data_IF_195340553484
#
_entry.id   IF_195340553484
#
_cell.length_a   1.000
_cell.length_b   1.000
_cell.length_c   1.000
_cell.angle_alpha   90.00
_cell.angle_beta   90.00
_cell.angle_gamma   90.00
#
_symmetry.space_group_name_H-M   'P 1'
#
loop_
_entity.id
_entity.type
_entity.pdbx_description
1 polymer ?
#
# COMPACT_ATOMS: atom_id res chain seq x y z
N UNK A 1 8.95 -19.46 -25.00
CA UNK A 1 8.01 -21.02 -25.21
C UNK A 1 7.58 -21.43 -24.52
N UNK A 2 8.49 -21.62 -23.52
CA UNK A 2 8.60 -22.78 -22.11
C UNK A 2 8.51 -21.95 -20.76
N UNK A 3 8.77 -20.11 -20.66
CA UNK A 3 8.04 -19.41 -19.76
C UNK A 3 6.37 -19.13 -19.52
N UNK A 4 6.17 -18.47 -21.21
CA UNK A 4 4.62 -18.50 -21.32
C UNK A 4 3.87 -19.74 -21.43
N UNK A 5 4.15 -20.87 -21.14
CA UNK A 5 3.24 -22.30 -21.04
C UNK A 5 3.62 -22.27 -19.11
N UNK A 6 4.76 -22.34 -18.58
CA UNK A 6 4.39 -22.26 -17.06
C UNK A 6 3.84 -21.33 -16.79
N UNK A 7 3.93 -19.82 -17.14
CA UNK A 7 2.54 -19.06 -16.66
C UNK A 7 0.94 -19.22 -17.04
N UNK A 8 0.91 -19.75 -18.32
CA UNK A 8 -0.54 -19.91 -18.83
C UNK A 8 -0.61 -21.30 -17.78
N UNK A 9 -0.10 -22.24 -17.23
CA UNK A 9 -0.59 -23.49 -16.56
C UNK A 9 -0.62 -23.23 -15.05
N UNK A 10 0.11 -21.83 -14.56
CA UNK A 10 -0.06 -21.35 -13.24
C UNK A 10 -1.67 -20.73 -13.08
N UNK A 11 -2.17 -20.23 -14.24
CA UNK A 11 -3.39 -19.70 -14.34
C UNK A 11 -4.33 -20.98 -14.22
N UNK A 12 -4.47 -22.16 -14.84
CA UNK A 12 -5.01 -22.80 -14.96
C UNK A 12 -4.89 -23.49 -13.66
N UNK A 13 -4.16 -23.68 -12.71
CA UNK A 13 -3.98 -24.20 -12.05
C UNK A 13 -5.19 -23.59 -10.90
N UNK A 14 -4.90 -21.94 -10.51
CA UNK A 14 -5.22 -21.20 -9.43
C UNK A 14 -6.69 -20.99 -10.43
N UNK A 15 -7.61 -21.25 -11.54
CA UNK A 15 -8.41 -21.08 -11.51
C UNK A 15 -9.36 -22.11 -11.37
N UNK A 16 -8.74 -23.63 -11.64
CA UNK A 16 -9.15 -24.88 -10.86
C UNK A 16 -9.27 -25.10 -9.32
N UNK A 17 -8.41 -24.36 -8.80
CA UNK A 17 -8.51 -24.33 -7.19
C UNK A 17 -9.86 -23.80 -6.61
N UNK A 18 -9.45 -22.47 -7.47
CA UNK A 18 -11.12 -21.58 -7.60
C UNK A 18 -12.40 -22.17 -7.32
N UNK A 19 -12.46 -22.84 -8.55
CA UNK A 19 -13.76 -23.89 -8.24
C UNK A 19 -13.88 -24.95 -7.63
N UNK A 20 -12.85 -25.77 -7.23
CA UNK A 20 -12.65 -26.70 -6.31
C UNK A 20 -12.80 -26.63 -5.27
N UNK A 21 -12.61 -25.71 -4.48
CA UNK A 21 -12.83 -24.63 -3.19
C UNK A 21 -13.96 -24.94 -2.64
N UNK A 22 -14.26 -25.53 -2.03
CA UNK A 22 -15.46 -25.71 -1.13
C UNK A 22 -15.56 -24.26 -0.22
N UNK A 23 -17.16 -23.60 -0.12
CA UNK A 23 -17.55 -22.76 0.80
C UNK A 23 -16.87 -22.90 1.94
N UNK A 24 -16.23 -21.55 2.76
CA UNK A 24 -15.51 -21.79 3.98
C UNK A 24 -16.97 -21.24 5.13
N UNK A 25 -17.09 -21.54 5.93
CA UNK A 25 -18.00 -21.27 7.01
C UNK A 25 -17.93 -20.08 7.08
N UNK A 26 -18.15 -19.06 6.90
CA UNK A 26 -18.14 -17.37 7.18
C UNK A 26 -19.07 -17.11 8.23
N UNK A 27 -18.85 -16.48 9.56
CA UNK A 27 -19.84 -15.74 10.10
C UNK A 27 -20.97 -15.13 9.12
N UNK A 28 -22.35 -15.19 9.52
CA UNK A 28 -23.71 -14.32 9.03
C UNK A 28 -23.31 -13.50 9.02
N UNK A 29 -23.34 -12.46 8.22
CA UNK A 29 -23.26 -10.95 7.43
C UNK A 29 -24.87 -10.01 8.11
N UNK A 30 -24.76 -9.76 8.94
CA UNK A 30 -25.56 -8.91 9.90
C UNK A 30 -25.44 -7.45 9.52
N UNK A 31 -26.57 -6.35 9.96
CA UNK A 31 -26.70 -5.43 10.07
C UNK A 31 -25.49 -4.36 10.93
N UNK A 32 -24.65 -3.46 10.70
CA UNK A 32 -23.38 -3.36 11.23
C UNK A 32 -22.25 -3.98 11.68
N UNK A 33 -22.25 -5.50 10.39
CA UNK A 33 -21.27 -6.23 10.45
C UNK A 33 -19.93 -5.30 9.61
N UNK A 34 -18.85 -5.25 9.78
CA UNK A 34 -17.65 -4.81 9.19
C UNK A 34 -17.70 -5.40 7.57
N UNK A 35 -16.85 -4.25 7.16
CA UNK A 35 -16.66 -4.20 5.45
C UNK A 35 -15.97 -5.18 5.36
N UNK A 36 -14.97 -5.95 5.96
CA UNK A 36 -14.23 -7.06 5.57
C UNK A 36 -14.86 -7.87 5.50
N UNK A 37 -15.80 -8.33 6.29
CA UNK A 37 -16.55 -9.60 6.83
C UNK A 37 -17.63 -9.69 5.30
N UNK A 38 -18.16 -8.25 4.88
CA UNK A 38 -19.10 -8.11 3.46
C UNK A 38 -18.16 -8.61 2.45
N UNK A 39 -16.97 -8.05 1.90
CA UNK A 39 -16.69 -8.30 0.97
C UNK A 39 -15.82 -9.87 1.22
N UNK A 40 -15.70 -10.48 1.87
CA UNK A 40 -15.16 -11.87 2.24
C UNK A 40 -16.31 -12.73 1.77
N UNK A 41 -17.65 -12.60 2.66
CA UNK A 41 -18.90 -13.19 2.22
C UNK A 41 -19.08 -12.78 0.73
N UNK A 42 -19.14 -11.95 -0.06
CA UNK A 42 -19.40 -11.43 -1.36
C UNK A 42 -18.09 -12.25 -2.24
N UNK A 43 -17.02 -12.26 -1.88
CA UNK A 43 -15.99 -12.84 -2.96
C UNK A 43 -16.15 -14.21 -2.80
N UNK A 44 -16.75 -15.28 -1.62
CA UNK A 44 -17.12 -16.53 -1.95
C UNK A 44 -17.95 -16.87 -3.04
N UNK A 45 -19.22 -15.85 -2.55
CA UNK A 45 -20.40 -15.99 -2.81
C UNK A 45 -20.33 -16.04 -4.65
N UNK A 46 -20.00 -14.96 -4.96
CA UNK A 46 -19.65 -14.71 -6.76
C UNK A 46 -18.77 -15.70 -7.55
N UNK A 47 -19.12 -16.20 -8.08
CA UNK A 47 -18.03 -17.13 -9.02
C UNK A 47 -17.06 -16.24 -9.93
N UNK A 48 -17.61 -14.91 -10.58
CA UNK A 48 -16.72 -13.90 -11.09
C UNK A 48 -15.81 -13.42 -10.23
N UNK A 49 -16.14 -13.33 -9.17
CA UNK A 49 -15.07 -11.98 -8.60
C UNK A 49 -13.81 -13.00 -7.76
N UNK A 50 -13.97 -14.52 -7.80
CA UNK A 50 -13.71 -15.50 -7.51
C UNK A 50 -12.54 -15.67 -8.74
N UNK A 51 -12.87 -15.77 -9.63
CA UNK A 51 -11.77 -16.38 -10.83
C UNK A 51 -11.39 -14.50 -11.38
N UNK A 52 -12.10 -13.17 -10.98
CA UNK A 52 -11.18 -12.16 -11.08
C UNK A 52 -9.81 -12.00 -9.86
N UNK A 53 -10.27 -12.55 -9.12
CA UNK A 53 -8.97 -12.51 -7.89
C UNK A 53 -8.12 -13.74 -8.00
N UNK A 54 -8.79 -14.90 -8.69
CA UNK A 54 -7.62 -15.93 -9.39
C UNK A 54 -6.56 -14.89 -10.03
N UNK A 55 -7.36 -14.32 -11.48
CA UNK A 55 -6.60 -14.09 -12.77
C UNK A 55 -5.25 -12.77 -11.82
N UNK A 56 -5.83 -11.97 -10.95
CA UNK A 56 -5.29 -10.76 -10.46
C UNK A 56 -4.22 -11.45 -9.45
N UNK A 57 -4.53 -12.64 -8.97
CA UNK A 57 -2.73 -13.02 -8.26
C UNK A 57 -2.12 -13.92 -9.24
N UNK A 58 -2.49 -14.56 -10.05
CA UNK A 58 -1.69 -14.69 -11.40
C UNK A 58 -0.91 -13.41 -12.27
N UNK A 59 -1.38 -12.75 -12.27
CA UNK A 59 -0.74 -11.59 -12.76
C UNK A 59 0.16 -10.94 -12.03
N UNK A 60 0.08 -10.99 -10.37
CA UNK A 60 0.99 -10.60 -9.29
C UNK A 60 2.29 -11.69 -9.29
N UNK A 61 1.67 -12.98 -9.54
CA UNK A 61 2.99 -14.02 -9.00
C UNK A 61 3.52 -13.84 -10.69
N UNK A 62 3.17 -13.32 -12.27
CA UNK A 62 4.23 -13.34 -13.54
C UNK A 62 5.06 -12.50 -12.60
N UNK A 63 4.90 -11.37 -12.06
CA UNK A 63 5.55 -10.18 -12.81
C UNK A 63 6.31 -10.07 -11.19
N UNK A 64 6.20 -11.25 -10.40
CA UNK A 64 7.44 -11.65 -9.08
C UNK A 64 8.04 -12.53 -9.77
N UNK A 65 8.77 -12.74 -10.59
CA UNK A 65 9.79 -13.28 -11.59
C UNK A 65 11.35 -12.93 -10.75
N UNK A 66 12.23 -14.11 -10.71
CA UNK A 66 13.31 -14.28 -10.07
C UNK A 66 14.58 -12.83 -10.22
N UNK A 67 14.07 -12.33 -11.81
CA UNK A 67 15.06 -11.40 -11.77
C UNK A 67 14.28 -10.10 -11.51
N UNK A 68 13.05 -10.01 -11.57
CA UNK A 68 12.41 -8.88 -11.02
C UNK A 68 12.51 -8.60 -9.58
N UNK A 69 12.44 -9.66 -9.29
CA UNK A 69 12.54 -10.01 -7.63
C UNK A 69 14.29 -9.31 -7.19
N UNK A 70 15.22 -9.47 -7.95
CA UNK A 70 16.34 -9.70 -7.58
C UNK A 70 16.70 -7.93 -7.74
N UNK A 71 15.99 -7.41 -9.04
CA UNK A 71 15.96 -5.57 -9.39
C UNK A 71 15.62 -5.02 -8.35
N UNK A 72 14.25 -5.24 -7.78
CA UNK A 72 13.80 -4.89 -6.82
C UNK A 72 14.38 -4.85 -5.20
N UNK A 73 14.93 -5.95 -5.05
CA UNK A 73 15.99 -6.30 -3.91
C UNK A 73 16.79 -5.23 -4.09
N UNK A 74 17.80 -5.09 -5.30
CA UNK A 74 19.01 -4.59 -5.24
C UNK A 74 18.53 -2.95 -5.25
N UNK A 75 17.15 -2.22 -5.69
CA UNK A 75 16.38 -1.07 -5.59
C UNK A 75 16.64 -0.71 -3.94
N UNK A 76 16.06 -1.74 -3.19
CA UNK A 76 15.98 -1.19 -2.24
C UNK A 76 16.85 -1.20 -1.21
N UNK A 77 18.34 -2.17 -1.46
CA UNK A 77 19.50 -1.63 -0.53
C UNK A 77 19.95 -0.62 -0.86
N UNK A 78 19.71 0.56 -1.60
CA UNK A 78 20.28 1.68 -2.25
C UNK A 78 19.60 2.84 -1.30
N UNK A 79 18.07 2.11 -0.67
CA UNK A 79 17.48 3.28 0.48
C UNK A 79 18.17 3.41 1.66
N UNK A 80 18.19 4.39 2.51
CA UNK A 80 19.23 4.23 3.21
C UNK A 80 17.73 4.77 4.44
N UNK A 81 17.59 4.08 6.03
CA UNK A 81 16.96 4.02 6.85
C UNK A 81 16.72 5.24 7.53
N UNK A 82 15.57 6.35 7.43
CA UNK A 82 15.70 8.12 8.28
C UNK A 82 14.98 7.76 9.10
N UNK A 83 14.88 8.84 10.10
CA UNK A 83 13.90 9.35 10.92
C UNK A 83 13.24 10.17 10.42
N UNK A 84 13.23 11.58 9.66
CA UNK A 84 12.46 12.55 9.04
C UNK A 84 12.99 12.16 7.25
N UNK A 85 11.69 12.30 6.29
CA UNK A 85 12.07 12.80 5.37
C UNK A 85 12.30 13.58 4.90
N UNK A 86 12.72 13.93 3.33
CA UNK A 86 13.44 15.47 3.15
C UNK A 86 14.59 15.98 4.11
N UNK A 87 15.40 14.91 4.52
CA UNK A 87 16.23 15.17 5.64
C UNK A 87 17.48 16.61 4.67
N UNK A 88 17.61 16.88 4.02
CA UNK A 88 18.72 17.65 3.40
C UNK A 88 18.09 18.83 3.77
N UNK A 89 16.36 18.95 2.60
CA UNK A 89 16.01 20.30 2.82
C UNK A 89 15.42 20.83 3.97
N UNK A 90 15.03 19.55 5.42
CA UNK A 90 15.25 20.00 6.69
C UNK A 90 15.88 20.93 7.26
N UNK A 91 17.81 20.00 6.42
CA UNK A 91 18.79 21.02 7.16
C UNK A 91 19.28 21.94 6.68
N UNK A 92 19.07 22.76 5.12
CA UNK A 92 18.87 23.76 5.00
C UNK A 92 17.76 24.66 5.48
N UNK A 93 16.82 24.51 5.24
CA UNK A 93 15.94 25.33 6.07
C UNK A 93 15.97 26.14 7.46
N UNK A 94 16.55 24.96 8.28
CA UNK A 94 17.62 25.50 9.92
C UNK A 94 18.49 26.15 9.18
N UNK A 95 19.55 25.99 8.17
CA UNK A 95 20.76 26.78 8.21
C UNK A 95 19.96 27.73 7.37
N UNK A 96 19.39 28.06 6.41
CA UNK A 96 18.96 29.28 5.94
C UNK A 96 18.03 30.39 7.04
N UNK A 97 17.03 29.64 8.04
CA UNK A 97 16.56 30.62 8.84
C UNK A 97 17.59 31.30 9.59
N UNK A 98 18.73 30.04 10.15
CA UNK A 98 19.54 30.78 11.41
C UNK A 98 20.34 31.79 10.56
N UNK A 99 20.78 31.90 9.34
CA UNK A 99 21.46 32.33 8.79
C UNK A 99 21.35 34.01 7.92
N UNK A 100 20.10 34.08 7.70
CA UNK A 100 18.61 35.04 7.38
C UNK A 100 19.51 34.81 5.82
N UNK A 101 19.68 33.65 5.15
CA UNK A 101 19.91 33.37 4.03
C UNK A 101 18.85 33.37 3.25
N UNK A 102 18.45 33.95 1.55
CA UNK A 102 17.63 32.96 0.78
C UNK A 102 17.32 31.86 0.61
N UNK A 103 15.79 31.72 0.71
CA UNK A 103 15.94 30.20 0.66
C UNK A 103 15.23 29.77 -0.98
N UNK A 104 15.82 28.99 -1.42
CA UNK A 104 15.41 28.55 -2.97
C UNK A 104 13.79 27.25 -2.74
N UNK A 105 14.11 26.89 -1.84
CA UNK A 105 13.35 25.73 -1.33
C UNK A 105 12.05 25.92 -1.03
N UNK A 106 10.91 25.16 -0.87
CA UNK A 106 9.83 24.96 0.33
C UNK A 106 10.18 25.69 1.61
N UNK A 107 9.20 25.91 2.08
CA UNK A 107 9.11 26.67 3.61
C UNK A 107 8.59 26.16 4.88
N UNK A 108 8.34 24.66 4.24
CA UNK A 108 7.37 23.83 5.75
C UNK A 108 7.33 22.29 5.22
N UNK A 109 7.70 21.39 5.83
CA UNK A 109 7.48 19.88 5.42
C UNK A 109 6.41 19.07 5.62
N UNK A 110 5.47 19.95 5.07
CA UNK A 110 4.30 19.26 4.69
C UNK A 110 4.57 18.41 3.43
N UNK A 111 3.69 17.36 3.68
CA UNK A 111 3.64 16.55 2.19
C UNK A 111 3.44 16.83 0.99
N UNK A 112 2.57 18.01 1.23
CA UNK A 112 1.96 18.24 -0.38
C UNK A 112 2.71 20.34 -0.19
N UNK A 113 3.75 20.34 0.59
CA UNK A 113 4.50 21.71 0.09
C UNK A 113 4.98 22.18 -0.91
N UNK A 114 5.43 21.36 -1.49
CA UNK A 114 6.10 21.48 -3.52
C UNK A 114 4.71 22.01 -3.90
N UNK A 115 3.59 21.10 -3.74
CA UNK A 115 2.34 21.59 -4.58
C UNK A 115 1.82 22.74 -4.31
N UNK A 116 1.68 23.47 -2.72
CA UNK A 116 1.01 24.28 -2.55
C UNK A 116 1.65 25.85 -2.88
N UNK A 117 3.45 25.83 -2.77
CA UNK A 117 4.15 26.53 -2.68
C UNK A 117 4.62 26.62 -3.84
N UNK A 118 4.12 25.91 -4.92
CA UNK A 118 5.25 25.73 -6.06
C UNK A 118 7.28 25.99 -6.34
N UNK A 119 7.76 25.61 -5.28
CA UNK A 119 8.72 25.07 -4.98
C UNK A 119 9.55 24.22 -4.89
N UNK A 120 10.60 23.83 -5.28
CA UNK A 120 11.22 22.51 -4.92
C UNK A 120 11.75 22.02 -3.77
N UNK A 121 11.95 21.02 -3.34
CA UNK A 121 12.83 20.08 -3.06
C UNK A 121 14.14 20.53 -2.91
N UNK A 122 15.14 20.08 -2.15
CA UNK A 122 16.60 19.87 -2.56
C UNK A 122 16.71 18.62 -3.51
N UNK A 123 17.69 18.94 -4.77
CA UNK A 123 17.55 18.03 -5.59
C UNK A 123 17.54 16.37 -5.18
N UNK A 124 18.65 16.38 -4.06
CA UNK A 124 18.79 15.18 -3.67
C UNK A 124 17.78 14.29 -2.91
N UNK A 125 16.96 14.91 -2.04
CA UNK A 125 15.77 14.55 -1.41
C UNK A 125 14.57 14.36 -2.76
N UNK A 126 14.53 15.42 -3.79
CA UNK A 126 13.48 15.25 -5.02
C UNK A 126 14.19 13.65 -5.52
N UNK A 127 15.44 13.24 -5.92
CA UNK A 127 16.09 11.89 -6.27
C UNK A 127 15.13 10.78 -5.43
N UNK A 128 15.62 10.86 -4.27
CA UNK A 128 15.72 9.58 -2.92
C UNK A 128 13.81 9.61 -2.93
N UNK A 129 12.84 10.35 -3.29
CA UNK A 129 11.52 10.44 -2.86
C UNK A 129 11.39 10.19 -4.07
N UNK A 130 11.83 10.37 -5.46
CA UNK A 130 11.21 9.47 -6.81
C UNK A 130 11.36 8.17 -6.94
N UNK A 131 12.81 7.75 -6.17
CA UNK A 131 13.41 6.43 -6.28
C UNK A 131 12.27 5.27 -5.56
N UNK A 132 12.35 6.06 -3.98
CA UNK A 132 11.20 5.48 -3.02
C UNK A 132 9.58 5.17 -3.45
N UNK A 133 9.58 6.15 -4.47
CA UNK A 133 7.91 5.64 -4.89
C UNK A 133 7.72 5.04 -6.18
N UNK A 134 8.95 4.94 -7.10
CA UNK A 134 9.05 4.06 -7.97
C UNK A 134 9.24 2.41 -7.31
N UNK A 135 9.89 2.12 -5.81
CA UNK A 135 10.12 0.85 -5.55
C UNK A 135 8.58 1.07 -4.72
N UNK A 136 7.96 1.62 -3.89
CA UNK A 136 6.26 1.18 -3.51
C UNK A 136 5.62 0.62 -4.76
N UNK A 137 5.53 1.78 -5.80
CA UNK A 137 4.90 1.04 -6.97
C UNK A 137 5.06 -0.20 -7.35
N UNK A 138 5.87 -0.29 -7.40
CA UNK A 138 6.77 -1.92 -7.73
C UNK A 138 6.02 -2.66 -7.14
N UNK A 139 5.95 -2.74 -5.62
CA UNK A 139 5.90 -3.22 -4.67
C UNK A 139 4.11 -3.44 -4.59
N UNK A 140 3.40 -2.93 -4.50
CA UNK A 140 1.55 -2.35 -4.63
C UNK A 140 1.52 -3.65 -6.50
N UNK A 141 2.44 -3.03 -7.42
CA UNK A 141 1.76 -4.20 -8.49
C UNK A 141 2.03 -5.44 -8.20
N UNK A 142 2.76 -5.81 -7.07
CA UNK A 142 2.62 -7.59 -7.05
C UNK A 142 2.29 -7.74 -5.94
N UNK A 143 1.34 -6.91 -4.98
CA UNK A 143 0.58 -7.09 -3.87
C UNK A 143 1.14 -7.35 -2.77
N UNK A 144 2.36 -6.65 -2.79
CA UNK A 144 3.75 -6.85 -1.36
C UNK A 144 3.45 -6.03 -0.61
N UNK A 145 1.74 -5.35 -0.48
CA UNK A 145 1.66 -4.21 0.59
C UNK A 145 2.43 -4.00 2.38
N UNK A 146 2.58 -5.03 2.79
CA UNK A 146 3.72 -5.01 3.99
C UNK A 146 4.61 -4.76 3.82
N UNK A 147 5.10 -4.56 2.49
CA UNK A 147 6.70 -4.30 2.71
C UNK A 147 6.72 -3.14 1.89
N UNK A 148 5.97 -2.56 0.90
CA UNK A 148 5.95 -1.36 1.26
C UNK A 148 5.80 -0.51 1.91
N UNK A 149 4.64 -0.78 2.76
CA UNK A 149 4.75 0.31 4.16
C UNK A 149 5.82 -0.07 4.80
N UNK A 150 6.18 -0.87 5.48
CA UNK A 150 7.48 -0.95 5.96
C UNK A 150 9.00 -0.06 5.55
N UNK A 151 9.05 -0.25 4.18
CA UNK A 151 9.71 0.70 3.50
C UNK A 151 9.90 2.20 3.83
N UNK A 152 8.38 2.58 3.77
CA UNK A 152 7.78 4.11 3.78
C UNK A 152 8.29 4.46 5.34
N UNK A 153 7.75 3.30 6.08
CA UNK A 153 8.12 3.71 7.98
C UNK A 153 9.53 3.41 7.45
N UNK A 154 10.76 2.93 7.45
CA UNK A 154 12.35 3.13 7.46
C UNK A 154 12.48 4.12 6.82
N UNK A 155 12.33 4.93 6.38
CA UNK A 155 12.33 6.17 5.39
C UNK A 155 12.19 7.03 5.77
N UNK A 156 11.24 7.28 6.86
CA UNK A 156 10.87 8.44 7.46
C UNK A 156 9.57 8.57 6.85
N UNK A 157 9.05 8.26 5.67
CA UNK A 157 7.68 8.68 4.67
C UNK A 157 6.63 7.96 5.77
N UNK A 158 6.60 8.59 6.79
CA UNK A 158 5.29 7.90 7.57
C UNK A 158 3.56 8.54 7.45
N UNK A 159 3.28 9.94 6.43
CA UNK A 159 2.57 10.16 5.83
C UNK A 159 2.07 8.92 4.46
N UNK A 160 3.12 8.48 3.50
CA UNK A 160 2.77 7.72 2.80
C UNK A 160 2.47 6.09 3.45
N UNK A 161 3.43 5.61 4.26
CA UNK A 161 2.60 4.41 4.71
C UNK A 161 1.25 4.47 5.65
N UNK A 162 1.03 5.50 6.33
CA UNK A 162 -0.42 5.94 6.51
C UNK A 162 -1.27 6.05 5.19
N UNK A 163 -1.07 6.50 4.07
CA UNK A 163 -1.57 6.61 2.69
C UNK A 163 -2.01 5.35 2.43
N UNK A 164 -1.44 4.29 2.25
CA UNK A 164 -1.08 3.01 2.11
C UNK A 164 -2.23 2.59 3.01
N UNK A 165 -2.33 2.37 4.16
CA UNK A 165 -3.20 1.73 5.06
C UNK A 165 -4.63 2.37 5.22
N UNK A 166 -4.23 3.46 4.71
CA UNK A 166 -6.01 3.52 4.96
C UNK A 166 -6.88 3.41 4.02
N UNK A 167 -6.31 2.58 2.49
CA UNK A 167 -7.55 1.29 1.90
C UNK A 167 -7.57 0.00 2.44
N UNK A 168 -7.26 -0.27 3.74
CA UNK A 168 -7.49 -1.48 4.83
C UNK A 168 -9.10 -1.66 4.60
N UNK A 169 -9.96 -2.23 4.46
CA UNK A 169 -11.73 -2.85 4.71
C UNK A 169 -11.49 -2.79 6.16
N UNK A 170 -12.27 -1.98 7.06
CA UNK A 170 -12.92 -2.07 7.83
C UNK A 170 -13.08 -3.40 8.96
N UNK A 171 -12.87 -3.58 10.00
CA UNK A 171 -12.74 -4.51 10.90
C UNK A 171 -12.83 -4.57 12.20
N UNK A 172 -13.61 -5.18 12.57
CA UNK A 172 -14.29 -5.09 14.17
C UNK A 172 -14.37 -6.56 14.25
N UNK A 173 -13.37 -7.62 15.16
CA UNK A 173 -13.83 -8.46 15.74
C UNK A 173 -14.73 -8.85 16.85
N UNK A 174 -14.86 -7.74 17.22
CA UNK A 174 -15.40 -7.58 18.38
C UNK A 174 -17.35 -7.84 18.49
N UNK A 175 -17.42 -7.50 17.03
CA UNK A 175 -18.63 -8.05 17.48
C UNK A 175 -19.40 -9.22 16.76
N UNK A 176 -18.06 -10.03 16.77
CA UNK A 176 -18.66 -11.54 16.65
C UNK A 176 -17.65 -12.66 17.64
N UNK A 177 -16.94 -12.17 18.45
CA UNK A 177 -16.78 -12.60 19.92
C UNK A 177 -17.56 -12.61 20.38
N UNK A 178 -18.03 -13.85 21.08
CA UNK A 178 -18.75 -14.11 22.42
C UNK A 178 -18.53 -13.59 23.50
N UNK A 179 -18.90 -12.83 24.39
CA UNK A 179 -18.47 -12.40 25.86
C UNK A 179 -17.62 -13.55 26.49
N UNK A 180 -17.12 -14.29 26.32
CA UNK A 180 -16.92 -15.67 26.94
C UNK A 180 -15.29 -15.57 27.07
N UNK A 181 -14.30 -14.97 26.19
CA UNK A 181 -12.96 -14.80 26.57
C UNK A 181 -13.00 -12.81 26.46
N UNK A 182 -12.67 -12.16 28.10
CA UNK A 182 -12.85 -10.32 28.18
C UNK A 182 -11.20 -10.34 26.95
N UNK A 183 -10.81 -10.96 25.80
CA UNK A 183 -10.09 -10.33 25.02
C UNK A 183 -10.41 -9.49 24.48
N UNK A 184 -10.46 -8.10 24.30
CA UNK A 184 -10.66 -7.49 23.01
C UNK A 184 -9.71 -7.53 22.35
N UNK A 185 -10.18 -7.44 21.05
CA UNK A 185 -9.33 -7.04 19.91
C UNK A 185 -8.94 -5.49 19.15
N UNK A 186 -8.21 -5.54 18.79
CA UNK A 186 -7.70 -3.92 17.88
C UNK A 186 -8.65 -4.06 17.12
N UNK A 187 -9.46 -2.77 16.72
CA UNK A 187 -10.20 -2.60 15.40
C UNK A 187 -8.95 -2.04 14.37
N UNK A 188 -9.45 -2.68 12.74
CA UNK A 188 -8.42 -2.40 11.84
C UNK A 188 -9.04 -2.18 10.75
N UNK A 189 -8.54 -1.31 9.74
CA UNK A 189 -8.67 -0.59 8.64
C UNK A 189 -9.36 0.82 8.53
N UNK A 190 -9.93 1.47 7.99
CA UNK A 190 -10.77 2.76 7.80
C UNK A 190 -12.15 2.49 7.39
N UNK A 191 -12.91 3.12 8.27
CA UNK A 191 -14.77 2.83 8.16
C UNK A 191 -14.82 4.13 7.20
N UNK A 192 -14.19 5.18 6.70
CA UNK A 192 -14.58 5.84 5.75
C UNK A 192 -13.59 5.69 3.71
N UNK A 193 -13.51 4.43 4.24
CA UNK A 193 -12.84 3.99 3.10
C UNK A 193 -13.08 4.35 1.49
N UNK A 194 -14.38 4.74 1.65
CA UNK A 194 -15.22 5.24 0.03
C UNK A 194 -14.64 6.97 -0.13
N UNK A 195 -15.03 7.60 0.98
CA UNK A 195 -14.55 9.05 0.85
C UNK A 195 -13.16 8.93 0.88
N UNK A 196 -11.96 8.00 1.19
CA UNK A 196 -10.85 8.21 0.57
C UNK A 196 -10.72 8.07 -0.64
N UNK A 197 -11.03 6.31 -0.93
CA UNK A 197 -10.81 6.34 -2.35
C UNK A 197 -11.30 7.81 -2.96
N UNK A 198 -12.17 8.29 -3.11
CA UNK A 198 -12.59 9.34 -3.74
C UNK A 198 -11.50 10.44 -3.52
N UNK A 199 -11.19 11.06 -2.45
CA UNK A 199 -10.30 11.86 -2.07
C UNK A 199 -8.88 11.26 -2.98
N UNK A 200 -8.34 10.02 -3.18
CA UNK A 200 -7.15 9.78 -3.31
C UNK A 200 -7.27 9.60 -4.87
N UNK A 201 -8.38 9.27 -5.62
CA UNK A 201 -9.01 9.50 -7.12
C UNK A 201 -8.73 10.84 -7.45
N UNK A 202 -9.31 11.92 -6.69
CA UNK A 202 -8.89 13.22 -7.11
C UNK A 202 -7.64 13.82 -7.42
N UNK A 203 -6.93 13.39 -6.23
CA UNK A 203 -5.46 13.62 -5.78
C UNK A 203 -4.66 12.81 -7.29
N UNK A 204 -5.09 11.94 -7.47
CA UNK A 204 -3.93 11.20 -9.03
C UNK A 204 -4.66 11.92 -10.02
N UNK A 205 -5.57 13.18 -10.42
CA UNK A 205 -5.79 14.01 -11.49
C UNK A 205 -4.64 15.01 -11.26
N UNK A 206 -4.30 15.58 -10.07
CA UNK A 206 -4.04 17.15 -10.07
C UNK A 206 -2.52 16.77 -10.25
#
# INVERSE_FOLDING_TARGET
MLQVERDSWLLWNRARDTLNNTRQDLPEVIPGSSDRLIVEHHLINDPQLRMAKAVQGWLQAIKLDERYQADLKMAMTKLEPKRIYWEKTCHFLKSSYNANLPNPYITCLDFDATHKQKRRLCDTDEQEENDLLQIVFSLLRVGEYSKAKNICKSTGYHWLAALLSANELYHDENYYCSEANDIVYPVEGNQKRIQWIESMYELSMD
#
